data_IF_133298655813
#
_entry.id   IF_133298655813
#
_cell.length_a   1.000
_cell.length_b   1.000
_cell.length_c   1.000
_cell.angle_alpha   90.00
_cell.angle_beta   90.00
_cell.angle_gamma   90.00
#
_symmetry.space_group_name_H-M   'P 1'
#
loop_
_entity.id
_entity.type
_entity.pdbx_description
1 polymer ?
#
# COMPACT_ATOMS: atom_id res chain seq x y z
N UNK A 1 -11.73 9.08 -11.18
CA UNK A 1 -10.73 8.93 -12.62
C UNK A 1 -11.51 8.12 -13.62
N UNK A 2 -12.81 7.52 -12.43
CA UNK A 2 -13.05 5.93 -13.08
C UNK A 2 -14.92 6.18 -13.61
N UNK A 3 -14.88 7.83 -13.83
CA UNK A 3 -16.52 7.97 -13.82
C UNK A 3 -16.58 8.37 -15.24
N UNK A 4 -16.99 7.22 -15.95
CA UNK A 4 -17.33 6.84 -17.70
C UNK A 4 -17.77 8.37 -18.52
N UNK A 5 -18.37 9.28 -17.76
CA UNK A 5 -18.46 10.52 -18.34
C UNK A 5 -16.93 11.61 -17.96
N UNK A 6 -16.32 11.13 -17.20
CA UNK A 6 -15.41 11.86 -17.23
C UNK A 6 -14.34 12.17 -18.02
N UNK A 7 -13.86 13.82 -18.46
CA UNK A 7 -13.05 13.87 -19.52
C UNK A 7 -11.93 13.64 -19.45
N UNK A 8 -11.05 13.23 -17.75
CA UNK A 8 -9.58 13.04 -18.40
C UNK A 8 -8.90 12.14 -18.64
N UNK A 9 -7.72 12.31 -19.06
CA UNK A 9 -7.43 11.09 -20.36
C UNK A 9 -6.83 9.77 -19.90
N UNK A 10 -6.11 9.79 -18.70
CA UNK A 10 -6.06 8.67 -18.00
C UNK A 10 -6.63 8.61 -16.93
N UNK A 11 -7.46 7.38 -17.04
CA UNK A 11 -8.41 6.24 -16.27
C UNK A 11 -8.20 5.80 -15.29
N UNK A 12 -6.86 5.53 -15.02
CA UNK A 12 -5.79 4.59 -13.95
C UNK A 12 -5.14 4.88 -13.37
N UNK A 13 -5.64 6.53 -12.60
CA UNK A 13 -4.98 6.96 -11.15
C UNK A 13 -5.56 6.32 -10.30
N UNK A 14 -4.16 5.98 -9.54
CA UNK A 14 -4.56 5.93 -7.89
C UNK A 14 -4.94 7.13 -6.89
N UNK A 15 -5.55 6.55 -5.76
CA UNK A 15 -6.11 7.66 -5.36
C UNK A 15 -5.40 9.34 -4.66
N UNK A 16 -3.95 8.29 -4.36
CA UNK A 16 -3.17 9.42 -4.05
C UNK A 16 -2.59 10.30 -5.51
N UNK A 17 -2.58 9.85 -6.60
CA UNK A 17 -2.47 10.29 -7.71
C UNK A 17 -3.77 11.40 -8.44
N UNK A 18 -4.87 10.86 -7.84
CA UNK A 18 -5.71 12.07 -7.71
C UNK A 18 -5.72 13.13 -7.06
N UNK A 19 -5.04 12.79 -6.00
CA UNK A 19 -4.97 13.99 -4.65
C UNK A 19 -3.25 14.71 -5.10
N UNK A 20 -2.80 14.02 -5.85
CA UNK A 20 -1.33 15.01 -6.72
C UNK A 20 -2.07 15.51 -7.49
N UNK A 21 -3.01 15.64 -8.45
CA UNK A 21 -3.71 16.31 -9.55
C UNK A 21 -4.25 17.80 -8.63
N UNK A 22 -4.84 17.50 -7.89
CA UNK A 22 -5.74 18.16 -6.97
C UNK A 22 -4.79 19.32 -6.10
N UNK A 23 -3.48 18.94 -5.90
CA UNK A 23 -2.81 19.66 -5.31
C UNK A 23 -2.23 20.72 -6.64
N UNK A 24 -1.55 20.00 -7.47
CA UNK A 24 -0.96 20.54 -8.52
C UNK A 24 -1.67 21.51 -9.33
N UNK A 25 -2.73 21.37 -9.16
CA UNK A 25 -3.99 22.34 -9.35
C UNK A 25 -4.23 23.68 -9.02
N UNK A 26 -4.14 23.49 -7.26
CA UNK A 26 -4.29 24.35 -6.21
C UNK A 26 -3.02 25.36 -6.40
N UNK A 27 -1.73 24.76 -6.70
CA UNK A 27 -0.64 25.50 -6.74
C UNK A 27 -0.04 26.04 -8.09
N UNK A 28 -0.86 25.73 -8.69
CA UNK A 28 -0.17 25.79 -10.80
C UNK A 28 1.02 25.81 -10.72
N UNK A 29 1.68 24.08 -10.10
CA UNK A 29 3.10 23.78 -10.51
C UNK A 29 2.60 22.65 -10.36
N UNK A 30 2.62 21.81 -11.11
CA UNK A 30 2.58 20.17 -11.08
C UNK A 30 4.20 19.73 -11.21
N UNK A 31 5.50 20.32 -11.17
CA UNK A 31 6.93 20.09 -11.27
C UNK A 31 6.97 20.50 -9.84
N UNK A 32 6.58 21.50 -9.29
CA UNK A 32 6.60 21.27 -7.67
C UNK A 32 6.14 20.47 -7.05
N UNK A 33 4.98 19.76 -6.74
CA UNK A 33 4.14 19.18 -6.17
C UNK A 33 4.60 17.88 -6.62
N UNK A 34 5.28 17.50 -7.29
CA UNK A 34 6.10 16.41 -7.84
C UNK A 34 7.70 16.08 -7.46
N UNK A 35 8.27 16.96 -7.35
CA UNK A 35 9.45 17.30 -6.52
C UNK A 35 9.09 17.18 -5.24
N UNK A 36 8.10 17.11 -4.97
CA UNK A 36 8.25 16.90 -2.94
C UNK A 36 7.47 15.84 -3.12
N UNK A 37 6.48 15.70 -3.61
CA UNK A 37 5.40 14.06 -3.21
C UNK A 37 5.98 12.71 -3.72
N UNK A 38 6.73 12.88 -4.97
CA UNK A 38 6.50 11.64 -5.99
C UNK A 38 6.98 10.46 -4.75
N UNK A 39 7.51 10.08 -4.27
CA UNK A 39 8.00 8.98 -3.12
C UNK A 39 6.40 8.80 -2.16
N UNK A 40 5.61 9.80 -2.17
CA UNK A 40 3.92 9.28 -2.00
C UNK A 40 3.57 9.04 -2.67
N UNK A 41 3.05 9.39 -3.82
CA UNK A 41 2.53 9.24 -5.24
C UNK A 41 2.90 7.77 -5.36
N UNK A 42 4.17 7.53 -5.73
CA UNK A 42 4.93 6.06 -6.11
C UNK A 42 4.50 4.74 -4.96
N UNK A 43 4.67 5.20 -3.96
CA UNK A 43 4.23 3.65 -3.09
C UNK A 43 2.61 3.95 -3.22
N UNK A 44 1.52 4.86 -3.12
CA UNK A 44 0.45 4.50 -3.72
C UNK A 44 0.04 3.77 -4.90
N UNK A 45 0.53 4.01 -6.02
CA UNK A 45 0.29 3.59 -7.35
C UNK A 45 0.81 2.44 -7.17
N UNK A 46 1.77 2.40 -6.90
CA UNK A 46 2.36 1.00 -6.76
C UNK A 46 1.48 -0.36 -5.76
N UNK A 47 1.14 0.69 -4.60
CA UNK A 47 0.39 -0.61 -3.78
C UNK A 47 -1.08 -0.88 -4.35
N UNK A 48 -1.65 0.22 -5.02
CA UNK A 48 -3.11 0.02 -5.65
C UNK A 48 -2.50 -0.55 -6.97
N UNK A 49 -1.61 -1.01 -7.10
CA UNK A 49 -1.37 -2.33 -8.60
C UNK A 49 -1.47 -1.26 -9.50
N UNK A 50 -1.47 -0.13 -9.57
CA UNK A 50 -1.71 0.62 -10.73
C UNK A 50 -0.94 0.43 -12.07
N UNK A 51 -1.45 0.05 -13.38
CA UNK A 51 -0.87 0.41 -14.67
C UNK A 51 0.53 1.33 -14.63
N UNK A 52 1.87 0.94 -14.53
CA UNK A 52 2.78 1.86 -15.00
C UNK A 52 2.82 2.28 -16.38
N UNK A 53 1.82 3.15 -16.46
CA UNK A 53 1.83 3.71 -18.27
C UNK A 53 1.49 4.97 -17.69
N UNK A 54 1.95 6.00 -19.30
CA UNK A 54 1.91 7.38 -18.79
C UNK A 54 1.98 8.34 -17.77
N UNK A 55 1.47 8.87 -17.28
CA UNK A 55 1.52 9.26 -16.04
C UNK A 55 2.25 8.64 -14.67
N UNK A 56 1.49 7.74 -14.42
CA UNK A 56 1.91 6.53 -13.36
C UNK A 56 3.26 6.29 -13.81
N UNK A 57 3.86 5.87 -14.59
CA UNK A 57 5.55 5.60 -15.40
C UNK A 57 6.42 6.89 -14.71
N UNK A 58 5.96 7.70 -14.75
CA UNK A 58 6.56 9.04 -14.47
C UNK A 58 6.58 9.29 -12.86
N UNK A 59 5.20 9.24 -12.59
CA UNK A 59 5.43 9.37 -10.75
C UNK A 59 6.30 7.93 -10.06
N UNK A 60 6.19 7.40 -10.40
CA UNK A 60 6.85 5.62 -10.35
C UNK A 60 8.47 6.19 -10.57
N UNK A 61 8.94 6.58 -11.49
CA UNK A 61 9.93 6.83 -11.81
C UNK A 61 10.66 7.66 -10.92
N UNK A 62 10.20 8.59 -10.87
CA UNK A 62 10.24 10.05 -9.81
C UNK A 62 10.46 9.72 -8.37
N UNK A 63 9.35 8.90 -7.84
CA UNK A 63 9.09 8.19 -6.52
C UNK A 63 10.59 7.34 -5.90
N UNK A 64 10.93 6.73 -7.27
CA UNK A 64 11.84 5.61 -6.87
C UNK A 64 12.98 6.11 -6.81
N UNK A 65 13.75 6.91 -7.90
CA UNK A 65 14.81 7.95 -7.55
C UNK A 65 14.77 8.79 -6.04
N UNK A 66 13.73 9.30 -5.56
CA UNK A 66 13.40 10.05 -4.12
C UNK A 66 13.84 9.00 -2.97
N UNK A 67 13.33 7.39 -3.39
CA UNK A 67 13.35 6.39 -2.32
C UNK A 67 15.14 6.19 -2.28
N UNK A 68 15.65 6.10 -3.17
CA UNK A 68 17.17 5.79 -3.21
C UNK A 68 17.83 6.82 -2.94
N UNK A 69 17.45 8.34 -2.99
CA UNK A 69 18.81 9.46 -2.76
C UNK A 69 17.97 10.43 -1.66
N UNK A 70 17.21 10.20 -1.57
CA UNK A 70 16.60 11.05 -0.34
C UNK A 70 15.19 10.96 0.36
N UNK A 71 15.01 9.64 0.97
CA UNK A 71 14.07 9.18 1.37
C UNK A 71 13.33 10.23 2.32
N UNK A 72 12.31 10.49 2.69
CA UNK A 72 11.72 11.27 4.07
C UNK A 72 11.32 10.60 4.67
N UNK A 73 12.23 10.68 6.36
CA UNK A 73 12.67 10.30 7.45
C UNK A 73 11.70 8.87 7.92
N UNK A 74 10.36 9.06 7.65
CA UNK A 74 9.56 8.18 8.20
C UNK A 74 9.64 6.49 6.82
N UNK A 75 9.53 6.94 5.85
CA UNK A 75 10.08 5.90 4.78
C UNK A 75 11.54 5.39 4.98
N UNK A 76 12.26 6.40 5.30
CA UNK A 76 13.33 5.45 5.52
C UNK A 76 13.76 4.55 6.57
N UNK A 77 13.09 5.12 7.79
CA UNK A 77 13.21 4.14 8.98
C UNK A 77 11.95 2.91 8.37
N UNK A 78 10.93 2.56 7.40
CA UNK A 78 10.63 1.66 7.33
C UNK A 78 10.79 0.89 6.40
N UNK A 79 11.64 1.62 5.10
CA UNK A 79 12.61 0.82 4.34
C UNK A 79 13.93 -0.16 5.20
N UNK A 80 14.37 0.44 6.51
CA UNK A 80 15.76 0.18 7.44
C UNK A 80 14.80 -1.19 8.38
N UNK A 81 13.31 -1.10 8.94
CA UNK A 81 12.84 -1.85 9.63
C UNK A 81 12.49 -3.18 8.55
N UNK A 82 12.19 -2.81 6.71
CA UNK A 82 11.57 -3.35 6.02
C UNK A 82 12.87 -4.51 5.75
N UNK A 83 14.13 -4.02 5.98
CA UNK A 83 15.13 -4.83 5.29
C UNK A 83 15.77 -4.17 4.30
N UNK A 84 15.10 -3.18 3.47
CA UNK A 84 15.12 -2.59 2.36
C UNK A 84 16.61 -1.40 1.99
N UNK A 85 17.27 -2.00 1.04
CA UNK A 85 18.84 -1.26 0.56
C UNK A 85 18.42 0.08 -0.57
N UNK A 86 18.49 1.32 0.50
CA UNK A 86 18.23 2.40 -0.72
C UNK A 86 18.42 1.96 -2.54
N UNK A 87 19.83 2.04 -2.70
CA UNK A 87 20.15 1.70 -3.90
C UNK A 87 19.69 0.27 -4.41
N UNK A 88 18.98 -0.35 -4.14
CA UNK A 88 18.36 -1.89 -4.63
C UNK A 88 17.00 -1.72 -4.25
N UNK A 89 16.01 -0.17 -4.72
CA UNK A 89 14.78 0.21 -3.91
C UNK A 89 14.29 0.20 -5.66
N UNK A 90 13.12 -0.97 -5.82
CA UNK A 90 12.56 -0.95 -6.94
C UNK A 90 10.72 -0.75 -6.60
N UNK A 91 9.98 -1.38 -7.87
CA UNK A 91 8.58 -0.76 -7.48
C UNK A 91 8.47 -2.39 -6.46
N UNK A 92 9.07 -3.23 -7.00
CA UNK A 92 8.60 -4.55 -6.32
C UNK A 92 8.86 -4.19 -4.62
N UNK A 93 10.16 -3.92 -4.35
CA UNK A 93 10.26 -3.83 -2.96
C UNK A 93 9.24 -2.48 -2.28
N UNK A 94 9.14 -1.68 -3.20
CA UNK A 94 7.52 -0.30 -2.95
C UNK A 94 6.93 -1.81 -2.45
N UNK A 95 6.05 -2.44 -3.72
CA UNK A 95 4.74 -3.49 -3.48
C UNK A 95 5.02 -4.27 -2.57
N UNK A 96 6.16 -5.35 -2.25
CA UNK A 96 6.05 -6.60 -1.66
C UNK A 96 6.34 -6.34 -0.35
N UNK A 97 7.25 -4.67 0.19
CA UNK A 97 7.77 -4.52 1.32
C UNK A 97 6.99 -3.71 2.47
N UNK A 98 7.38 -2.20 1.80
CA UNK A 98 6.94 -1.52 2.00
C UNK A 98 4.95 -1.10 1.99
N UNK A 99 4.26 -1.76 1.09
CA UNK A 99 3.14 -1.40 0.90
C UNK A 99 2.20 -2.58 2.11
N UNK A 100 2.61 -3.77 2.18
CA UNK A 100 1.95 -4.17 2.99
C UNK A 100 1.68 -3.83 4.30
N UNK A 101 2.78 -3.40 4.63
CA UNK A 101 2.98 -2.54 6.16
C UNK A 101 2.42 -1.69 6.58
N UNK A 102 2.32 -0.44 5.15
CA UNK A 102 1.47 0.93 5.08
C UNK A 102 0.17 0.19 5.51
N UNK A 103 -0.14 -0.57 4.64
CA UNK A 103 -2.30 -1.33 4.23
C UNK A 103 -2.13 -2.06 5.40
N UNK A 104 -1.04 -2.20 6.39
CA UNK A 104 -1.53 -3.03 7.96
C UNK A 104 -2.17 -2.57 8.71
N UNK A 105 -1.97 -0.64 8.76
CA UNK A 105 -2.34 0.05 9.47
C UNK A 105 -3.77 0.51 9.16
N UNK A 106 -4.39 0.60 8.17
CA UNK A 106 -5.77 0.29 8.02
C UNK A 106 -6.09 -0.56 8.22
N UNK A 107 -6.07 -2.14 7.68
CA UNK A 107 -6.38 -3.32 8.13
C UNK A 107 -6.75 -3.89 9.65
N UNK A 108 -5.99 -3.25 10.40
CA UNK A 108 -5.63 -3.49 12.22
C UNK A 108 -6.22 -2.37 12.63
N UNK A 109 -6.90 -1.74 12.12
CA UNK A 109 -7.59 -0.22 12.63
C UNK A 109 -6.86 1.08 13.50
N UNK A 110 -5.32 1.52 13.10
CA UNK A 110 -4.66 2.18 13.54
C UNK A 110 -3.74 3.19 12.30
N UNK A 111 -5.09 3.86 11.37
CA UNK A 111 -4.59 4.28 10.36
C UNK A 111 -3.62 5.53 10.78
N UNK A 112 -3.69 6.19 11.86
CA UNK A 112 -2.92 6.94 12.45
C UNK A 112 -1.35 7.21 12.71
N UNK A 113 -1.20 6.24 13.13
CA UNK A 113 0.10 5.55 12.69
C UNK A 113 0.92 6.06 11.60
N UNK A 114 0.48 5.34 10.76
CA UNK A 114 0.77 5.24 9.19
C UNK A 114 0.95 7.18 8.75
N UNK A 115 -0.52 7.83 9.32
CA UNK A 115 -0.02 9.26 8.64
C UNK A 115 1.05 9.94 9.60
N UNK A 116 0.90 9.95 10.67
CA UNK A 116 2.13 10.21 11.64
C UNK A 116 3.69 10.21 11.19
N UNK A 117 3.60 9.00 10.02
CA UNK A 117 5.05 7.89 9.87
C UNK A 117 5.30 8.80 8.39
N UNK A 118 4.32 9.44 7.81
CA UNK A 118 4.47 10.28 6.55
C UNK A 118 4.86 11.74 6.83
N UNK A 119 4.36 12.21 7.98
CA UNK A 119 4.45 13.59 8.52
C UNK A 119 5.51 13.39 9.30
N UNK A 120 6.10 12.90 10.25
CA UNK A 120 7.09 13.21 10.78
C UNK A 120 8.57 13.69 10.01
N UNK A 121 9.07 14.62 11.30
CA UNK A 121 10.86 14.89 10.50
C UNK A 121 11.86 14.36 11.27
N UNK A 122 11.06 14.10 12.42
CA UNK A 122 11.83 13.29 13.72
C UNK A 122 12.56 12.04 13.47
N UNK A 123 13.66 11.79 12.78
CA UNK A 123 14.00 10.45 12.62
C UNK A 123 13.99 9.06 14.22
N UNK A 124 13.67 9.94 15.11
CA UNK A 124 13.53 8.64 16.18
C UNK A 124 12.04 8.37 16.40
N UNK A 125 11.24 9.33 16.26
CA UNK A 125 9.98 9.21 16.32
C UNK A 125 9.61 8.38 14.73
N UNK A 126 9.84 8.63 13.84
CA UNK A 126 10.05 7.79 12.37
C UNK A 126 10.31 6.44 12.90
N UNK A 127 11.30 6.09 13.80
CA UNK A 127 11.86 4.72 13.81
C UNK A 127 11.12 4.06 14.96
N UNK A 128 10.17 4.61 15.48
CA UNK A 128 8.91 3.85 17.09
C UNK A 128 8.11 3.70 16.07
N UNK A 129 7.44 4.82 14.76
CA UNK A 129 6.55 4.33 13.82
C UNK A 129 6.83 3.15 12.66
N UNK A 130 7.97 3.04 12.55
CA UNK A 130 8.23 2.10 11.27
C UNK A 130 8.39 0.48 11.99
N UNK A 131 8.57 0.65 13.67
CA UNK A 131 8.43 -0.58 14.52
C UNK A 131 6.92 -0.81 14.47
N UNK A 132 6.63 0.40 14.51
CA UNK A 132 5.06 -0.54 14.76
C UNK A 132 4.31 -0.89 13.87
N UNK A 133 4.33 -0.54 12.54
CA UNK A 133 4.01 -1.01 11.50
C UNK A 133 4.55 -2.33 11.05
N UNK A 134 5.68 -2.43 11.23
CA UNK A 134 6.37 -3.67 11.07
C UNK A 134 5.65 -4.77 11.98
N UNK A 135 4.98 -4.52 13.41
CA UNK A 135 4.54 -5.24 13.96
C UNK A 135 3.09 -5.03 13.78
N UNK A 136 2.13 -4.23 13.20
CA UNK A 136 0.65 -4.66 12.88
C UNK A 136 0.90 -5.71 11.40
N UNK A 137 1.73 -5.13 10.47
CA UNK A 137 2.20 -6.02 9.68
C UNK A 137 2.09 -7.21 9.97
N UNK A 138 2.71 -8.02 11.05
CA UNK A 138 3.10 -9.12 11.54
C UNK A 138 1.74 -10.14 12.12
N UNK A 139 1.20 -9.05 12.75
CA UNK A 139 -0.15 -9.45 13.74
C UNK A 139 -1.23 -9.81 12.68
N UNK A 140 -1.32 -9.25 11.50
CA UNK A 140 -2.12 -9.10 10.17
C UNK A 140 -2.04 -10.55 9.72
N UNK A 141 -0.16 -10.75 9.61
CA UNK A 141 0.03 -11.87 8.68
C UNK A 141 -0.14 -13.25 9.30
N UNK A 142 -0.45 -13.20 11.00
CA UNK A 142 -0.78 -14.42 11.89
C UNK A 142 -1.99 -14.43 11.62
N UNK A 143 -3.22 -13.50 12.05
CA UNK A 143 -4.49 -13.53 11.79
C UNK A 143 -4.74 -14.21 10.57
N UNK A 144 -4.14 -13.53 9.35
CA UNK A 144 -4.61 -14.21 8.14
C UNK A 144 -4.27 -15.64 7.78
N UNK A 145 -3.29 -16.32 8.66
CA UNK A 145 -2.69 -17.84 8.62
C UNK A 145 -3.89 -18.65 9.17
N UNK A 146 -3.93 -17.87 10.32
CA UNK A 146 -5.70 -18.55 10.89
C UNK A 146 -6.63 -18.67 10.93
N UNK A 147 -6.83 -17.45 9.80
CA UNK A 147 -8.12 -17.65 9.00
C UNK A 147 -8.09 -18.73 7.80
N UNK A 148 -7.30 -18.32 7.21
CA UNK A 148 -6.98 -19.14 5.88
C UNK A 148 -7.26 -20.57 6.18
N UNK A 149 -6.40 -20.88 7.46
CA UNK A 149 -6.08 -22.71 7.71
C UNK A 149 -7.95 -23.10 8.00
N UNK A 150 -8.29 -22.30 8.69
CA UNK A 150 -10.29 -22.62 9.28
C UNK A 150 -10.86 -22.63 7.93
N UNK A 151 -10.60 -21.58 7.30
CA UNK A 151 -11.60 -21.90 5.87
C UNK A 151 -11.34 -22.74 5.15
N UNK A 152 -9.90 -22.95 4.82
CA UNK A 152 -9.92 -24.38 4.13
C UNK A 152 -10.28 -25.56 4.33
N UNK A 153 -10.35 -25.95 6.04
CA UNK A 153 -11.18 -27.20 6.44
C UNK A 153 -12.66 -27.15 6.53
N UNK A 154 -12.91 -25.77 5.80
CA UNK A 154 -14.56 -25.75 5.83
C UNK A 154 -14.80 -25.30 4.33
N UNK A 155 -14.07 -26.01 3.62
CA UNK A 155 -14.07 -25.98 1.78
C UNK A 155 -14.89 -27.31 1.89
N UNK A 156 -16.11 -27.33 0.78
CA UNK A 156 -16.54 -28.44 0.30
C UNK A 156 -15.61 -29.77 -0.11
N UNK A 157 -16.26 -30.43 0.12
CA UNK A 157 -14.92 -31.81 -0.86
C UNK A 157 -15.82 -31.90 -2.11
N UNK A 158 -14.69 -32.41 -3.13
CA UNK A 158 -15.17 -32.53 -3.92
C UNK A 158 -15.30 -31.77 -5.04
N UNK A 159 -16.08 -31.33 -6.45
CA UNK A 159 -16.35 -30.57 -7.50
C UNK A 159 -16.19 -29.25 -6.97
N UNK A 160 -15.20 -28.37 -7.28
CA UNK A 160 -15.65 -27.11 -6.60
C UNK A 160 -17.05 -26.10 -7.51
N UNK A 161 -17.29 -25.68 -6.32
CA UNK A 161 -18.55 -25.07 -6.79
C UNK A 161 -18.34 -23.56 -7.17
N UNK A 162 -19.81 -23.25 -8.08
CA UNK A 162 -19.83 -21.89 -8.50
C UNK A 162 -19.90 -20.56 -7.59
N UNK A 163 -19.88 -21.09 -6.79
CA UNK A 163 -19.30 -20.26 -5.52
C UNK A 163 -19.20 -20.60 -3.90
N UNK A 164 -18.31 -20.32 -3.32
CA UNK A 164 -18.23 -19.99 -1.79
C UNK A 164 -18.51 -19.16 -1.04
N UNK A 165 -19.21 -19.96 0.29
CA UNK A 165 -19.58 -18.45 1.06
C UNK A 165 -19.10 -19.27 2.17
N UNK A 166 -18.53 -18.29 2.91
CA UNK A 166 -17.78 -18.67 4.62
C UNK A 166 -17.96 -18.28 5.44
N UNK A 167 -18.26 -18.55 6.45
CA UNK A 167 -18.24 -17.48 7.75
C UNK A 167 -17.87 -17.93 9.22
N UNK A 168 -17.03 -16.93 10.13
CA UNK A 168 -16.92 -17.02 11.36
C UNK A 168 -17.10 -16.30 11.99
N UNK A 169 -17.52 -15.74 13.08
CA UNK A 169 -17.75 -14.79 14.13
C UNK A 169 -16.33 -14.08 14.32
N UNK A 170 -15.42 -14.85 14.65
CA UNK A 170 -13.87 -14.72 14.91
C UNK A 170 -13.66 -14.08 13.93
N UNK A 171 -13.46 -14.04 13.11
CA UNK A 171 -12.84 -13.20 11.45
C UNK A 171 -13.09 -11.75 11.58
N UNK A 172 -11.55 -11.38 11.38
CA UNK A 172 -11.03 -9.92 11.28
C UNK A 172 -11.42 -9.52 10.41
N UNK A 173 -12.28 -8.83 9.84
CA UNK A 173 -12.94 -7.92 9.06
C UNK A 173 -11.73 -6.89 8.08
N UNK A 174 -10.75 -6.81 8.30
CA UNK A 174 -9.62 -5.83 7.46
C UNK A 174 -8.89 -7.11 7.11
N UNK A 175 -9.41 -8.39 7.32
CA UNK A 175 -8.22 -9.32 6.93
C UNK A 175 -8.78 -10.56 5.52
N UNK A 176 -10.43 -10.83 6.35
CA UNK A 176 -11.15 -11.70 5.35
C UNK A 176 -10.62 -11.64 3.55
N UNK A 177 -10.78 -10.41 3.52
CA UNK A 177 -11.03 -10.35 2.02
C UNK A 177 -9.47 -10.34 1.35
N UNK A 178 -8.22 -11.14 2.22
CA UNK A 178 -6.98 -11.32 1.70
C UNK A 178 -7.12 -12.85 1.80
N UNK A 179 -7.77 -13.48 2.57
CA UNK A 179 -8.15 -14.77 2.78
C UNK A 179 -8.85 -15.50 1.67
N UNK A 180 -10.31 -14.44 0.94
CA UNK A 180 -11.06 -14.78 0.24
C UNK A 180 -10.80 -15.23 -1.10
N UNK A 181 -9.09 -13.64 -1.39
CA UNK A 181 -8.56 -13.82 -2.79
C UNK A 181 -7.65 -14.95 -2.84
N UNK A 182 -7.00 -14.97 -1.64
CA UNK A 182 -6.49 -16.48 -1.80
C UNK A 182 -7.03 -17.50 -2.23
N UNK A 183 -7.80 -17.92 -1.48
CA UNK A 183 -8.76 -19.19 -1.85
C UNK A 183 -9.59 -19.10 -3.43
N UNK A 184 -9.56 -17.89 -4.02
CA UNK A 184 -9.92 -18.15 -5.07
C UNK A 184 -9.00 -18.33 -6.17
N UNK A 185 -7.83 -18.30 -6.13
CA UNK A 185 -6.73 -18.37 -6.62
C UNK A 185 -6.42 -19.63 -6.79
N UNK A 186 -6.25 -20.56 -5.91
CA UNK A 186 -6.44 -21.86 -5.79
C UNK A 186 -7.56 -23.05 -6.61
#
# INVERSE_FOLDING_TARGET
PHRPAGGYPLKNLSGVGVAFKLAAALTDSQEDILARYADMVCLGTVADVMPLTGENRVFVSRGLSMLRHNPRPGIAALMAEGGCQPEQMNASSVGYVLAPRINAAGRMGNIPVAVELFLTQDPDRARVLAEELCRMNRERQSVESEIYAQAVQMLPQGAAPAAIVLAEESWHQGVVGIVASRIAEE
#
